data_IF_825892191423
#
_entry.id   IF_825892191423
#
_cell.length_a   1.000
_cell.length_b   1.000
_cell.length_c   1.000
_cell.angle_alpha   90.00
_cell.angle_beta   90.00
_cell.angle_gamma   90.00
#
_symmetry.space_group_name_H-M   'P 1'
#
loop_
_entity.id
_entity.type
_entity.pdbx_description
1 polymer ?
#
# COMPACT_ATOMS: atom_id res chain seq x y z
N UNK A 1 38.49 1.33 -14.50
CA UNK A 1 37.85 0.44 -13.63
C UNK A 1 37.75 1.54 -12.18
N UNK A 2 37.33 2.15 -12.05
CA UNK A 2 37.17 3.31 -10.66
C UNK A 2 35.98 2.73 -10.32
N UNK A 3 35.86 2.34 -9.09
CA UNK A 3 35.08 1.48 -7.94
C UNK A 3 34.32 2.71 -7.24
N UNK A 4 33.14 2.49 -6.92
CA UNK A 4 32.15 3.70 -6.39
C UNK A 4 32.41 4.17 -4.49
N UNK A 5 33.70 3.63 -4.47
CA UNK A 5 34.66 3.86 -3.22
C UNK A 5 35.37 5.19 -2.86
N UNK A 6 35.66 5.27 -4.22
CA UNK A 6 36.50 7.13 -4.53
C UNK A 6 35.80 8.10 -4.59
N UNK A 7 34.90 8.26 -4.52
CA UNK A 7 34.02 9.35 -4.77
C UNK A 7 33.68 10.12 -3.48
N UNK A 8 33.72 9.44 -2.17
CA UNK A 8 33.28 10.07 -1.01
C UNK A 8 34.50 10.67 -0.34
N UNK A 9 35.79 10.94 -0.46
CA UNK A 9 36.99 11.28 0.14
C UNK A 9 37.09 12.55 -0.43
N UNK A 10 37.02 13.22 -1.01
CA UNK A 10 37.23 14.63 -1.83
C UNK A 10 36.62 15.95 -1.87
N UNK A 11 35.53 15.75 -1.23
CA UNK A 11 34.64 17.31 -0.97
C UNK A 11 34.24 17.96 0.35
N UNK A 12 35.42 17.47 1.58
CA UNK A 12 35.68 17.90 2.72
C UNK A 12 37.10 18.58 2.73
N UNK A 13 36.40 19.85 2.26
CA UNK A 13 37.69 20.88 2.24
C UNK A 13 37.20 22.17 1.40
N UNK A 14 36.54 23.09 1.68
CA UNK A 14 36.51 24.83 1.42
C UNK A 14 35.08 24.59 1.50
N UNK A 15 34.90 25.71 2.81
CA UNK A 15 33.84 26.89 3.34
C UNK A 15 34.22 26.87 4.65
N UNK A 16 35.30 27.41 5.29
CA UNK A 16 34.75 28.42 6.48
C UNK A 16 34.91 29.96 5.93
N UNK A 17 33.86 30.61 6.20
CA UNK A 17 33.59 31.51 6.34
C UNK A 17 31.90 32.51 6.13
N UNK A 18 31.04 32.08 7.46
CA UNK A 18 30.67 33.20 7.69
C UNK A 18 29.23 32.21 8.71
N UNK A 19 29.13 33.10 10.23
CA UNK A 19 28.36 32.78 11.21
C UNK A 19 27.11 32.88 10.92
N UNK A 20 26.46 31.88 11.23
CA UNK A 20 25.16 32.07 11.95
C UNK A 20 24.93 30.73 12.70
N UNK A 21 25.17 30.69 13.70
CA UNK A 21 24.96 29.65 14.43
C UNK A 21 23.36 29.77 15.27
N UNK A 22 22.51 29.00 14.59
CA UNK A 22 21.58 27.77 14.77
C UNK A 22 21.42 26.86 15.90
N UNK A 23 21.50 27.06 16.81
CA UNK A 23 21.48 25.83 17.95
C UNK A 23 20.19 25.05 17.75
N UNK A 24 21.06 24.08 17.21
CA UNK A 24 19.60 22.90 16.81
C UNK A 24 20.72 21.81 18.32
N UNK A 25 19.89 21.80 18.95
CA UNK A 25 20.12 20.56 19.93
C UNK A 25 20.42 19.10 18.72
N UNK A 26 21.33 18.20 19.20
CA UNK A 26 21.88 16.87 18.58
C UNK A 26 20.86 16.16 19.68
N UNK A 27 19.66 16.38 18.89
CA UNK A 27 18.45 15.09 19.35
C UNK A 27 19.02 13.52 18.90
N UNK A 28 19.76 12.90 18.88
CA UNK A 28 20.26 11.65 18.45
C UNK A 28 20.01 10.82 19.53
N UNK A 29 18.62 10.26 19.47
CA UNK A 29 18.20 9.07 20.42
C UNK A 29 19.24 8.23 20.47
N UNK A 30 20.18 7.31 21.45
CA UNK A 30 20.96 6.39 20.57
C UNK A 30 19.77 5.03 19.92
N UNK A 31 20.37 4.52 19.08
CA UNK A 31 19.54 3.57 18.48
C UNK A 31 19.30 2.16 19.02
N UNK A 32 17.70 2.97 19.93
CA UNK A 32 17.55 1.66 20.83
C UNK A 32 17.39 0.26 19.45
N UNK A 33 17.33 -0.56 19.61
CA UNK A 33 16.62 -2.11 19.02
C UNK A 33 15.53 -1.97 18.85
N UNK A 34 14.64 -2.13 17.20
CA UNK A 34 12.92 -2.34 17.48
C UNK A 34 12.47 -2.64 18.62
N UNK A 35 11.49 -1.94 18.67
CA UNK A 35 10.61 -3.00 19.86
C UNK A 35 10.45 -4.51 19.87
N UNK A 36 10.58 -4.76 21.07
CA UNK A 36 10.25 -6.59 21.19
C UNK A 36 8.25 -6.25 20.36
N UNK A 37 8.79 -8.17 20.02
CA UNK A 37 7.23 -8.59 19.73
C UNK A 37 6.58 -8.21 20.59
N UNK A 38 6.40 -8.42 22.11
CA UNK A 38 5.69 -8.59 23.25
C UNK A 38 5.24 -6.69 23.35
N UNK A 39 6.33 -5.90 23.46
CA UNK A 39 6.09 -4.58 23.43
C UNK A 39 5.18 -3.81 22.06
N UNK A 40 5.43 -4.32 21.10
CA UNK A 40 4.23 -3.85 19.95
C UNK A 40 3.12 -4.49 20.34
N UNK A 41 2.67 -5.94 20.64
CA UNK A 41 1.69 -6.18 21.02
C UNK A 41 1.04 -5.17 22.17
N UNK A 42 1.87 -4.89 23.18
CA UNK A 42 1.32 -3.94 24.38
C UNK A 42 0.28 -2.77 23.96
N UNK A 43 1.43 -2.67 22.92
CA UNK A 43 1.15 -1.30 22.36
C UNK A 43 -0.08 -0.85 21.29
N UNK A 44 -0.48 -2.27 20.16
CA UNK A 44 -1.19 -2.07 19.70
C UNK A 44 -3.14 -1.76 19.63
N UNK A 45 -2.97 -0.95 19.19
CA UNK A 45 -4.33 -0.39 19.17
C UNK A 45 -5.46 -1.80 18.56
N UNK A 46 -6.28 -1.36 19.20
CA UNK A 46 -7.63 -2.80 18.70
C UNK A 46 -8.02 -2.31 17.22
N UNK A 47 -7.83 -3.13 16.52
CA UNK A 47 -8.23 -3.11 14.76
C UNK A 47 -10.02 -2.52 14.67
N UNK A 48 -9.94 -2.21 13.43
CA UNK A 48 -11.30 -2.14 12.93
C UNK A 48 -11.59 -2.89 12.11
N UNK A 49 -12.93 -3.26 11.39
CA UNK A 49 -12.92 -4.13 10.81
C UNK A 49 -12.61 -5.87 11.05
N UNK A 50 -13.47 -6.11 11.58
CA UNK A 50 -13.24 -7.57 11.92
C UNK A 50 -14.17 -8.02 12.72
N UNK A 51 -14.88 -9.36 13.24
CA UNK A 51 -15.33 -10.16 13.88
C UNK A 51 -14.88 -11.08 14.45
N UNK A 52 -16.08 -11.61 15.51
CA UNK A 52 -15.70 -12.64 15.91
C UNK A 52 -16.24 -13.98 15.19
N UNK A 53 -15.39 -15.18 15.09
CA UNK A 53 -15.75 -16.44 14.48
C UNK A 53 -16.79 -17.05 15.69
N UNK A 54 -17.59 -17.50 15.09
CA UNK A 54 -18.17 -18.80 16.45
C UNK A 54 -17.72 -20.09 15.80
N UNK A 55 -17.20 -21.21 16.34
CA UNK A 55 -16.56 -22.64 16.06
C UNK A 55 -18.08 -22.85 15.44
N UNK A 56 -18.13 -23.29 13.63
CA UNK A 56 -18.85 -23.85 13.27
C UNK A 56 -18.46 -25.50 13.67
N UNK A 57 -19.55 -25.97 14.01
CA UNK A 57 -20.39 -27.56 14.45
C UNK A 57 -19.98 -27.63 15.55
N UNK A 58 -19.58 -26.99 16.61
CA UNK A 58 -19.92 -27.14 18.30
C UNK A 58 -20.55 -25.56 18.30
N UNK A 59 -21.61 -26.27 19.44
CA UNK A 59 -22.92 -24.87 19.35
C UNK A 59 -21.67 -24.32 20.83
N UNK A 60 -21.11 -23.33 20.71
CA UNK A 60 -20.34 -22.53 21.72
C UNK A 60 -21.08 -21.22 21.92
N UNK A 61 -22.93 -20.93 21.20
CA UNK A 61 -23.61 -20.40 22.14
C UNK A 61 -24.53 -20.54 23.26
N UNK A 62 -24.07 -22.30 23.48
CA UNK A 62 -24.92 -22.90 24.75
C UNK A 62 -23.99 -22.13 26.26
N UNK A 63 -22.26 -22.05 25.49
CA UNK A 63 -21.76 -22.29 26.88
C UNK A 63 -21.61 -20.76 27.11
N UNK A 64 -21.80 -19.87 26.27
CA UNK A 64 -21.65 -18.06 26.12
C UNK A 64 -23.18 -17.64 26.12
N UNK A 65 -24.38 -18.55 26.25
CA UNK A 65 -25.52 -18.01 26.78
C UNK A 65 -25.35 -17.87 28.28
N UNK A 66 -25.89 -16.15 27.89
CA UNK A 66 -26.14 -15.27 29.53
C UNK A 66 -27.20 -16.13 30.23
N UNK A 67 -27.88 -16.83 29.81
CA UNK A 67 -29.30 -17.25 30.17
C UNK A 67 -29.09 -18.53 31.04
N UNK A 68 -27.99 -18.89 31.50
CA UNK A 68 -28.06 -19.70 32.64
C UNK A 68 -26.66 -21.32 32.67
N UNK A 69 -26.58 -21.29 31.52
CA UNK A 69 -25.69 -22.56 31.17
C UNK A 69 -24.64 -22.61 32.11
N UNK A 70 -24.16 -23.77 33.20
CA UNK A 70 -23.02 -23.30 33.23
C UNK A 70 -21.76 -23.63 32.80
N UNK A 71 -20.71 -23.31 32.85
CA UNK A 71 -19.60 -23.45 31.93
C UNK A 71 -19.50 -25.15 31.88
N UNK A 72 -19.26 -25.68 30.45
CA UNK A 72 -18.98 -27.05 30.30
C UNK A 72 -17.25 -27.23 30.67
N UNK A 73 -16.72 -27.55 31.57
CA UNK A 73 -15.05 -27.47 32.10
C UNK A 73 -14.69 -28.42 30.75
N UNK A 74 -15.44 -29.47 30.18
CA UNK A 74 -14.57 -30.16 28.97
C UNK A 74 -14.64 -29.43 27.90
N UNK A 75 -15.22 -28.14 27.75
CA UNK A 75 -15.23 -27.29 26.45
C UNK A 75 -14.00 -26.51 26.32
N UNK A 76 -12.40 -26.43 25.74
CA UNK A 76 -11.99 -26.42 25.59
C UNK A 76 -11.77 -25.31 24.43
N UNK A 77 -12.70 -23.61 24.93
CA UNK A 77 -12.35 -23.25 24.29
C UNK A 77 -11.66 -22.76 23.12
N UNK A 78 -11.27 -23.46 22.24
CA UNK A 78 -10.28 -22.51 21.39
C UNK A 78 -10.94 -21.42 20.58
N UNK A 79 -11.08 -20.59 21.57
CA UNK A 79 -12.19 -19.93 21.58
C UNK A 79 -11.76 -18.25 21.10
N UNK A 80 -10.71 -18.27 20.57
CA UNK A 80 -11.20 -16.73 20.53
C UNK A 80 -10.38 -16.47 19.23
N UNK A 81 -11.41 -17.66 17.93
CA UNK A 81 -11.05 -16.58 16.49
C UNK A 81 -11.53 -15.58 16.38
N UNK A 82 -10.89 -14.51 15.84
CA UNK A 82 -11.57 -14.06 15.14
C UNK A 82 -11.37 -14.06 13.78
N UNK A 83 -11.97 -13.19 12.59
CA UNK A 83 -11.95 -13.02 11.37
C UNK A 83 -11.61 -11.47 11.05
N UNK A 84 -10.58 -11.25 10.36
CA UNK A 84 -10.24 -10.01 9.92
C UNK A 84 -11.02 -9.39 7.99
N UNK A 85 -11.35 -8.36 8.26
CA UNK A 85 -12.85 -8.07 7.70
C UNK A 85 -12.27 -6.69 6.56
N UNK A 86 -10.96 -6.80 6.52
CA UNK A 86 -10.11 -5.26 6.43
C UNK A 86 -9.72 -5.48 4.60
N UNK A 87 -8.98 -6.74 4.55
CA UNK A 87 -8.75 -7.23 2.80
C UNK A 87 -9.40 -8.05 2.49
N UNK A 88 -9.38 -8.42 1.25
CA UNK A 88 -10.39 -10.11 0.83
C UNK A 88 -9.30 -11.16 1.20
N UNK A 89 -8.51 -11.20 2.02
CA UNK A 89 -7.93 -12.58 2.38
C UNK A 89 -8.68 -12.98 3.48
N UNK A 90 -9.45 -12.08 3.93
CA UNK A 90 -10.73 -12.64 4.90
C UNK A 90 -10.60 -13.46 5.83
N UNK A 91 -8.74 -13.12 6.50
CA UNK A 91 -7.87 -14.45 7.70
C UNK A 91 -8.73 -14.24 8.47
N UNK A 92 -8.75 -15.76 8.93
CA UNK A 92 -9.27 -16.11 10.28
C UNK A 92 -8.25 -16.80 11.04
N UNK A 93 -7.91 -15.79 12.35
CA UNK A 93 -6.90 -15.67 13.37
C UNK A 93 -7.14 -16.68 14.71
N UNK A 94 -6.44 -17.44 14.60
CA UNK A 94 -6.50 -18.04 16.11
C UNK A 94 -5.83 -17.10 17.22
N UNK A 95 -5.90 -17.02 18.39
CA UNK A 95 -5.26 -16.63 19.79
C UNK A 95 -3.70 -16.53 19.28
N UNK A 96 -2.78 -15.46 19.73
CA UNK A 96 -1.57 -15.29 19.39
C UNK A 96 -1.09 -15.30 18.28
N UNK A 97 -1.67 -15.53 16.60
CA UNK A 97 -1.39 -15.80 15.79
C UNK A 97 -1.76 -14.75 14.75
N UNK A 98 -1.34 -14.35 13.55
CA UNK A 98 -1.06 -13.23 12.78
C UNK A 98 -1.81 -13.24 11.25
N UNK A 99 -2.82 -12.83 10.92
CA UNK A 99 -3.29 -12.24 9.69
C UNK A 99 -1.55 -12.16 8.16
N UNK A 100 -2.50 -13.14 7.25
CA UNK A 100 -1.27 -13.09 6.36
C UNK A 100 -0.46 -11.92 5.70
N UNK A 101 -0.91 -10.58 6.52
CA UNK A 101 -0.27 -9.52 6.18
C UNK A 101 0.51 -9.22 7.56
N UNK A 102 0.86 -10.18 8.08
CA UNK A 102 1.70 -9.97 9.66
C UNK A 102 1.69 -8.95 10.22
N UNK A 103 0.67 -8.04 9.49
CA UNK A 103 0.82 -6.50 10.36
C UNK A 103 -0.61 -6.62 11.47
N UNK A 104 -1.44 -7.63 11.61
CA UNK A 104 -2.45 -7.69 12.70
C UNK A 104 -2.97 -8.90 13.53
N UNK A 105 -3.10 -9.14 14.27
CA UNK A 105 -2.60 -9.99 15.67
C UNK A 105 -3.83 -10.03 16.48
N UNK A 106 -4.03 -11.35 16.40
CA UNK A 106 -5.30 -11.72 17.58
C UNK A 106 -5.08 -11.94 19.25
N UNK A 107 -5.26 -10.91 19.81
CA UNK A 107 -4.85 -11.23 21.24
C UNK A 107 -6.27 -11.04 21.95
N UNK A 108 -6.58 -12.38 22.63
CA UNK A 108 -7.93 -13.17 23.56
C UNK A 108 -9.06 -12.04 23.17
N UNK A 109 -9.05 -13.15 21.63
CA UNK A 109 -10.25 -12.36 21.06
C UNK A 109 -10.18 -11.39 20.39
N UNK A 110 -9.64 -10.06 20.06
CA UNK A 110 -9.43 -9.05 19.68
C UNK A 110 -8.83 -9.20 18.48
N UNK A 111 -8.70 -8.52 17.38
CA UNK A 111 -7.68 -7.96 16.56
C UNK A 111 -7.47 -6.57 16.92
N UNK A 112 -5.92 -6.60 16.74
CA UNK A 112 -5.35 -5.62 16.91
C UNK A 112 -3.75 -5.36 16.26
N UNK A 113 -3.46 -3.81 15.51
CA UNK A 113 -2.92 -3.64 14.56
C UNK A 113 -1.19 -3.38 15.17
N UNK A 114 -0.89 -4.25 14.05
CA UNK A 114 0.88 -3.66 15.22
C UNK A 114 1.41 -3.00 14.51
N UNK A 115 0.75 -2.17 13.08
CA UNK A 115 1.66 -0.80 12.65
C UNK A 115 1.07 0.28 12.79
N UNK A 116 0.10 0.62 13.93
CA UNK A 116 -0.48 1.84 14.03
C UNK A 116 0.75 2.60 14.79
N UNK A 117 0.71 3.73 13.98
CA UNK A 117 1.51 4.90 14.18
C UNK A 117 3.12 4.65 14.27
N UNK A 118 3.53 3.25 13.31
CA UNK A 118 4.81 2.54 13.18
C UNK A 118 5.18 3.14 11.74
N UNK A 119 5.47 4.10 11.57
CA UNK A 119 5.72 4.34 9.90
C UNK A 119 6.98 3.60 9.75
N UNK A 120 7.83 2.64 8.97
CA UNK A 120 9.32 2.26 8.53
C UNK A 120 10.14 2.48 7.58
N UNK A 121 9.19 3.69 6.46
CA UNK A 121 9.57 4.48 5.41
C UNK A 121 8.81 5.96 5.45
N UNK A 122 9.52 6.81 5.40
CA UNK A 122 9.09 8.74 5.18
C UNK A 122 10.14 9.24 4.35
N UNK A 123 9.06 9.32 2.80
CA UNK A 123 10.77 10.15 1.72
C UNK A 123 9.23 11.39 1.48
N UNK A 124 10.27 12.53 0.95
CA UNK A 124 9.83 12.91 0.44
C UNK A 124 9.77 13.17 -1.37
N UNK A 125 8.53 12.81 -2.20
CA UNK A 125 9.08 12.48 -3.55
C UNK A 125 7.92 13.35 -4.41
N UNK A 126 8.51 13.39 -5.72
CA UNK A 126 7.39 14.21 -7.00
C UNK A 126 6.18 13.31 -6.75
N UNK A 127 4.41 13.57 -6.39
CA UNK A 127 3.68 12.96 -7.34
C UNK A 127 3.48 12.20 -8.03
N UNK A 128 4.08 12.52 -9.16
CA UNK A 128 4.49 11.63 -10.74
C UNK A 128 5.03 10.61 -9.89
N UNK A 129 6.07 10.33 -9.19
CA UNK A 129 6.71 8.95 -8.70
C UNK A 129 5.68 7.73 -8.42
N UNK A 130 4.51 8.21 -8.01
CA UNK A 130 3.41 7.50 -7.09
C UNK A 130 2.45 6.91 -8.08
N UNK A 131 2.64 6.46 -9.27
CA UNK A 131 2.61 7.67 -10.48
C UNK A 131 0.86 8.29 -10.92
N UNK A 132 0.93 9.26 -10.13
CA UNK A 132 -0.21 10.34 -10.43
C UNK A 132 0.23 11.39 -10.94
N UNK A 133 -0.86 11.42 -12.68
CA UNK A 133 0.19 12.75 -13.95
C UNK A 133 -1.20 13.33 -13.67
N UNK A 134 -2.48 13.06 -13.35
CA UNK A 134 -3.62 13.97 -13.69
C UNK A 134 -4.29 14.43 -11.86
N UNK A 135 -3.32 13.83 -10.58
CA UNK A 135 -3.62 14.70 -9.84
C UNK A 135 -2.68 15.60 -9.12
N UNK A 136 -2.83 16.66 -8.51
CA UNK A 136 -1.36 17.75 -8.46
C UNK A 136 0.13 17.61 -9.05
N UNK A 137 -0.25 17.85 -10.98
CA UNK A 137 0.95 17.45 -11.31
C UNK A 137 2.29 18.61 -10.62
N UNK A 138 3.31 17.98 -10.53
CA UNK A 138 4.18 19.32 -9.66
C UNK A 138 4.77 18.56 -8.38
N UNK A 139 3.65 18.46 -7.92
CA UNK A 139 3.40 18.57 -5.93
C UNK A 139 4.49 18.04 -5.81
N UNK A 140 5.04 17.86 -4.29
CA UNK A 140 5.79 17.20 -3.16
C UNK A 140 4.96 16.37 -2.77
N UNK A 141 4.84 15.17 -2.39
CA UNK A 141 4.46 14.11 -1.70
C UNK A 141 4.88 13.58 -0.42
N UNK A 142 4.78 13.88 0.94
CA UNK A 142 5.06 13.36 2.40
C UNK A 142 4.27 11.35 2.09
N UNK A 143 5.16 10.90 2.03
CA UNK A 143 5.11 9.86 1.44
C UNK A 143 5.87 8.52 2.53
N UNK A 144 4.84 7.60 3.28
CA UNK A 144 5.15 6.79 4.22
C UNK A 144 4.39 5.28 4.25
N UNK A 145 4.91 4.29 4.42
CA UNK A 145 4.89 3.26 4.78
C UNK A 145 5.09 2.48 6.27
N UNK A 146 4.00 1.56 6.61
CA UNK A 146 4.45 0.08 7.67
C UNK A 146 4.99 -0.65 6.86
N UNK A 147 5.37 -1.82 8.04
CA UNK A 147 5.58 -2.70 7.76
C UNK A 147 4.33 -3.91 7.11
N UNK A 148 4.31 -4.91 6.46
CA UNK A 148 3.34 -5.67 5.85
C UNK A 148 2.40 -5.59 4.66
N UNK A 149 2.25 -6.49 4.17
CA UNK A 149 1.29 -6.81 2.97
C UNK A 149 0.06 -7.90 2.62
N UNK A 150 -0.78 -8.04 2.35
CA UNK A 150 -1.40 -9.09 1.77
C UNK A 150 -1.42 -9.81 1.11
N UNK A 151 -0.90 -9.78 -0.29
CA UNK A 151 -0.01 -9.80 -1.19
C UNK A 151 1.02 -10.86 -0.77
N UNK A 152 1.74 -11.82 -2.04
CA UNK A 152 3.14 -12.05 -1.87
C UNK A 152 3.42 -11.78 -3.54
N UNK A 153 3.64 -10.85 -3.90
CA UNK A 153 4.14 -10.54 -5.37
C UNK A 153 5.56 -10.70 -5.32
N UNK A 154 5.49 -11.80 -6.63
CA UNK A 154 7.11 -12.44 -6.69
C UNK A 154 7.85 -11.10 -7.33
N UNK A 155 7.35 -10.78 -7.87
CA UNK A 155 8.29 -9.12 -8.36
C UNK A 155 8.20 -7.83 -7.59
N UNK A 156 7.80 -7.82 -6.17
CA UNK A 156 7.88 -7.03 -5.51
C UNK A 156 9.39 -6.49 -5.07
N UNK A 157 9.49 -5.01 -5.70
CA UNK A 157 10.39 -4.26 -5.21
C UNK A 157 10.69 -3.42 -3.65
N UNK A 158 9.23 -3.66 -2.88
CA UNK A 158 9.63 -3.28 -1.65
C UNK A 158 9.11 -4.26 -0.67
N UNK A 159 9.66 -5.86 -1.25
CA UNK A 159 9.55 -6.94 -0.58
C UNK A 159 10.03 -6.74 0.83
N UNK A 160 11.37 -5.97 1.26
CA UNK A 160 11.96 -5.61 2.49
C UNK A 160 10.90 -5.24 3.19
N UNK A 161 9.95 -4.59 2.99
CA UNK A 161 9.05 -3.50 3.88
C UNK A 161 7.77 -4.67 3.81
N UNK A 162 6.84 -5.15 2.83
CA UNK A 162 6.18 -5.83 2.30
C UNK A 162 5.69 -7.30 2.64
N UNK A 163 7.18 -7.46 2.93
CA UNK A 163 7.03 -9.34 3.61
C UNK A 163 8.05 -9.29 5.11
N UNK A 164 8.34 -8.22 5.93
CA UNK A 164 8.66 -8.38 7.11
C UNK A 164 7.53 -8.50 8.20
N UNK A 165 8.05 -8.90 9.29
CA UNK A 165 7.36 -8.89 10.11
C UNK A 165 7.66 -7.22 10.82
N UNK A 166 6.19 -6.41 11.23
CA UNK A 166 6.65 -5.22 12.49
C UNK A 166 7.91 -4.98 13.47
N UNK A 167 8.12 -6.16 13.90
CA UNK A 167 9.02 -6.13 14.86
C UNK A 167 10.68 -6.64 14.37
N UNK A 168 10.74 -6.98 13.00
CA UNK A 168 12.23 -6.49 12.27
C UNK A 168 13.19 -5.57 12.02
N UNK A 169 11.66 -4.49 11.85
CA UNK A 169 12.07 -3.29 11.29
C UNK A 169 11.82 -1.93 12.10
N UNK A 170 12.86 -1.26 11.96
CA UNK A 170 13.35 0.04 12.90
C UNK A 170 11.93 0.67 12.76
N UNK A 171 11.24 0.57 13.92
CA UNK A 171 10.11 2.30 13.98
C UNK A 171 10.17 2.51 14.80
N UNK A 172 9.60 4.04 14.76
CA UNK A 172 9.52 5.11 16.00
C UNK A 172 7.71 5.39 16.54
N UNK A 173 7.31 5.29 17.42
CA UNK A 173 6.27 5.51 17.54
C UNK A 173 5.73 6.98 17.08
N UNK A 174 4.81 6.91 15.51
CA UNK A 174 4.65 8.68 15.80
C UNK A 174 3.59 8.85 15.22
N UNK A 175 2.57 9.78 16.08
CA UNK A 175 0.88 10.06 16.28
C UNK A 175 0.67 10.37 14.80
N UNK A 176 -0.23 10.15 14.68
CA UNK A 176 -1.31 11.45 13.37
C UNK A 176 -0.63 12.91 13.43
N UNK A 177 -0.83 13.34 14.64
CA UNK A 177 -0.49 14.62 14.08
C UNK A 177 0.82 14.96 14.18
N UNK A 178 1.86 14.20 14.03
CA UNK A 178 3.07 14.41 14.06
C UNK A 178 3.71 14.25 12.41
N UNK A 179 2.85 13.20 11.67
CA UNK A 179 3.24 13.09 10.72
C UNK A 179 2.63 14.35 9.98
N UNK A 180 1.33 14.93 10.19
CA UNK A 180 0.82 16.16 9.60
C UNK A 180 1.89 17.86 9.91
N UNK A 181 2.12 17.65 10.78
CA UNK A 181 2.77 18.45 11.18
C UNK A 181 4.24 18.40 10.59
N UNK A 182 5.05 17.04 10.15
CA UNK A 182 6.11 16.74 9.38
C UNK A 182 5.80 17.20 7.80
N UNK A 183 4.67 16.69 7.26
CA UNK A 183 4.30 17.25 6.05
C UNK A 183 4.28 18.41 5.98
N UNK A 184 3.94 19.25 6.47
CA UNK A 184 3.95 20.44 6.85
C UNK A 184 5.17 21.65 6.69
N UNK A 185 6.26 21.22 8.15
CA UNK A 185 7.42 21.36 8.12
C UNK A 185 8.10 20.94 6.46
N UNK A 186 7.42 20.06 5.92
CA UNK A 186 8.42 19.66 4.47
C UNK A 186 7.68 20.78 3.11
N UNK A 187 6.73 21.48 3.70
CA UNK A 187 6.38 21.97 2.68
C UNK A 187 5.06 20.88 1.31
N UNK A 188 5.10 19.35 1.79
CA UNK A 188 4.20 19.13 0.83
C UNK A 188 2.90 19.23 1.16
N UNK A 189 2.04 19.37 0.20
CA UNK A 189 0.79 20.00 -0.44
C UNK A 189 0.02 18.58 -0.13
N UNK A 190 0.84 17.27 -0.15
CA UNK A 190 0.08 15.91 -0.14
C UNK A 190 0.81 15.08 0.52
N UNK A 191 -0.23 13.71 1.37
CA UNK A 191 0.24 12.93 2.25
C UNK A 191 0.07 11.28 1.32
N UNK A 192 0.80 11.05 0.95
CA UNK A 192 1.02 9.79 -0.35
C UNK A 192 0.98 7.97 0.80
N UNK A 193 0.32 7.76 1.01
CA UNK A 193 -0.01 6.07 1.52
C UNK A 193 0.43 4.98 1.04
N UNK A 194 1.65 4.53 0.68
CA UNK A 194 2.49 3.94 0.05
C UNK A 194 3.53 2.73 -0.02
N UNK A 195 4.16 2.10 -0.79
CA UNK A 195 5.72 1.41 -0.97
C UNK A 195 5.26 0.23 -0.51
N UNK A 196 4.44 -0.47 0.64
CA UNK A 196 3.44 -1.32 1.20
C UNK A 196 2.25 -1.29 0.60
N UNK A 197 1.17 -1.79 1.08
CA UNK A 197 0.05 -2.49 0.86
C UNK A 197 -0.90 -1.60 2.24
N UNK A 198 -1.02 0.22 1.69
CA UNK A 198 -1.48 1.11 2.89
C UNK A 198 -2.77 0.41 3.67
N UNK A 199 -4.01 -0.86 2.60
CA UNK A 199 -4.86 -0.68 3.51
C UNK A 199 -4.52 -1.98 4.72
N UNK A 200 -3.09 -2.39 4.90
CA UNK A 200 -2.75 -2.84 5.97
C UNK A 200 -2.85 -2.09 7.35
N UNK A 201 -2.72 -0.45 7.20
CA UNK A 201 -2.41 0.40 8.52
C UNK A 201 -3.70 1.07 8.57
N UNK A 202 -4.54 0.65 7.94
CA UNK A 202 -5.88 1.07 7.69
C UNK A 202 -6.47 2.28 8.78
N UNK A 203 -6.50 1.89 10.48
CA UNK A 203 -6.83 2.87 11.26
C UNK A 203 -5.50 4.12 11.39
N UNK A 204 -4.49 4.01 11.10
CA UNK A 204 -3.43 5.17 11.11
C UNK A 204 -3.73 5.77 10.02
N UNK A 205 -3.79 5.70 8.41
CA UNK A 205 -4.29 6.01 7.09
C UNK A 205 -5.62 7.31 7.66
N UNK A 206 -6.47 6.36 8.43
CA UNK A 206 -8.04 7.42 8.58
C UNK A 206 -7.76 8.16 9.59
N UNK A 207 -6.87 7.85 10.39
CA UNK A 207 -6.35 9.19 11.54
C UNK A 207 -5.88 10.07 10.96
N UNK A 208 -4.74 9.53 10.11
CA UNK A 208 -3.83 10.74 9.03
C UNK A 208 -4.52 11.52 8.63
N UNK A 209 -5.49 11.11 7.26
CA UNK A 209 -6.06 11.51 6.65
C UNK A 209 -7.32 12.37 7.18
N UNK A 210 -7.91 12.40 8.58
CA UNK A 210 -8.39 13.00 8.86
C UNK A 210 -7.78 14.40 9.77
N UNK A 211 -7.15 14.39 10.27
CA UNK A 211 -5.98 15.13 10.25
C UNK A 211 -5.52 16.00 9.95
N UNK A 212 -4.67 16.10 8.55
CA UNK A 212 -4.34 16.27 7.48
C UNK A 212 -5.71 17.00 6.70
N UNK A 213 -6.96 16.63 6.40
CA UNK A 213 -7.94 16.95 6.05
C UNK A 213 -8.42 18.52 6.62
N UNK A 214 -8.13 18.67 7.88
CA UNK A 214 -8.40 19.83 8.68
C UNK A 214 -7.22 20.93 8.61
N UNK A 215 -6.28 20.60 7.74
CA UNK A 215 -5.32 21.59 7.31
C UNK A 215 -5.00 21.80 6.03
N UNK A 216 -5.96 21.04 4.73
CA UNK A 216 -6.09 21.64 3.91
C UNK A 216 -4.85 20.62 2.80
N UNK A 217 -4.10 19.55 3.81
CA UNK A 217 -3.64 18.46 2.93
C UNK A 217 -4.43 17.95 2.22
N UNK A 218 -3.87 17.47 0.79
CA UNK A 218 -4.49 16.20 -0.19
C UNK A 218 -3.93 15.28 0.81
N UNK A 219 -4.75 13.64 0.60
CA UNK A 219 -4.38 12.64 0.89
C UNK A 219 -4.69 11.87 -0.39
N UNK A 220 -3.85 11.10 -0.64
CA UNK A 220 -3.73 9.50 -1.69
C UNK A 220 -3.32 8.55 -1.32
N UNK A 221 -3.62 7.55 -1.75
CA UNK A 221 -3.52 5.91 -1.36
C UNK A 221 -2.75 5.49 -2.69
N UNK A 222 -1.73 4.68 -2.78
CA UNK A 222 -1.47 3.69 -3.58
C UNK A 222 -1.58 2.62 -3.42
N UNK A 223 -2.07 1.81 -3.83
CA UNK A 223 -2.87 0.61 -3.53
C UNK A 223 -2.87 -0.74 -4.13
N UNK A 224 -2.37 -2.04 -4.02
CA UNK A 224 -2.77 -2.93 -4.89
C UNK A 224 -4.61 -3.03 -5.03
N UNK A 225 -5.19 -2.45 -4.50
CA UNK A 225 -6.87 -2.75 -4.29
C UNK A 225 -7.53 -4.15 -3.98
N UNK A 226 -6.77 -4.63 -3.42
CA UNK A 226 -7.00 -6.10 -2.28
C UNK A 226 -8.34 -5.78 -1.73
N UNK A 227 -8.89 -5.00 -1.55
CA UNK A 227 -9.69 -4.87 -0.16
C UNK A 227 -11.19 -5.27 0.22
N UNK A 228 -11.88 -5.54 1.13
CA UNK A 228 -13.23 -5.40 1.16
C UNK A 228 -13.86 -4.04 0.55
N UNK A 229 -14.97 -4.76 1.07
CA UNK A 229 -15.98 -2.80 0.67
C UNK A 229 -16.14 -2.08 1.63
N UNK A 230 -16.41 -2.41 2.65
CA UNK A 230 -16.55 -1.54 4.23
C UNK A 230 -15.43 -0.78 4.07
N UNK A 231 -13.89 -1.23 4.57
CA UNK A 231 -12.76 -0.02 4.58
C UNK A 231 -12.83 0.71 3.48
N UNK A 232 -12.92 0.55 2.61
CA UNK A 232 -12.85 0.89 1.04
C UNK A 232 -13.33 2.13 1.25
N UNK A 233 -15.41 1.79 1.63
CA UNK A 233 -15.91 3.35 1.81
C UNK A 233 -15.34 3.93 2.45
N UNK A 234 -15.40 3.78 3.48
CA UNK A 234 -14.60 4.54 4.95
C UNK A 234 -13.40 5.17 3.97
N UNK A 235 -12.35 4.88 3.48
CA UNK A 235 -10.84 5.35 3.37
C UNK A 235 -11.48 6.37 1.95
N UNK A 236 -12.14 6.15 0.95
CA UNK A 236 -13.04 7.28 0.21
C UNK A 236 -13.51 8.11 0.39
N UNK A 237 -14.16 8.49 1.55
CA UNK A 237 -14.91 9.54 2.76
C UNK A 237 -13.32 10.39 3.17
N UNK A 238 -12.06 10.14 3.14
CA UNK A 238 -11.30 10.42 3.46
C UNK A 238 -10.00 11.00 2.92
N UNK A 239 -9.97 10.08 1.46
CA UNK A 239 -8.69 10.16 0.34
C UNK A 239 -9.56 11.40 -1.00
N UNK A 240 -8.67 11.93 -1.62
CA UNK A 240 -8.86 12.73 -2.46
C UNK A 240 -8.35 12.06 -3.55
N UNK A 241 -7.20 11.00 -3.55
CA UNK A 241 -6.90 10.26 -5.11
C UNK A 241 -6.86 8.75 -4.40
N UNK A 242 -6.74 8.01 -5.05
CA UNK A 242 -6.33 6.62 -5.35
C UNK A 242 -5.36 6.10 -6.48
N UNK A 243 -4.77 5.34 -6.23
CA UNK A 243 -4.02 4.83 -7.91
C UNK A 243 -4.04 3.38 -7.44
N UNK A 244 -4.81 2.63 -8.12
CA UNK A 244 -5.26 1.03 -8.06
C UNK A 244 -3.90 0.29 -8.94
N UNK A 245 -3.16 -0.38 -8.43
CA UNK A 245 -2.15 -1.40 -9.41
C UNK A 245 -2.96 -2.60 -9.68
N UNK A 246 -3.46 -2.80 -11.11
CA UNK A 246 -4.14 -3.43 -11.55
C UNK A 246 -3.19 -4.79 -12.02
N UNK A 247 -2.00 -5.08 -11.31
CA UNK A 247 -0.97 -6.26 -11.75
C UNK A 247 -1.21 -7.18 -12.62
N UNK A 248 -2.33 -7.22 -13.22
CA UNK A 248 -2.64 -8.17 -14.61
C UNK A 248 -4.08 -8.80 -14.52
N UNK A 249 -4.64 -9.01 -16.05
CA UNK A 249 -5.88 -9.10 -16.26
C UNK A 249 -5.91 -10.58 -16.95
N UNK A 250 -5.89 -11.58 -15.64
CA UNK A 250 -6.04 -12.78 -15.57
C UNK A 250 -5.90 -13.64 -13.81
N UNK A 251 -6.90 -14.62 -13.74
CA UNK A 251 -7.17 -15.15 -12.53
C UNK A 251 -5.92 -15.75 -12.27
N UNK A 252 -5.37 -16.26 -12.79
CA UNK A 252 -3.99 -17.08 -12.90
C UNK A 252 -2.60 -16.75 -12.50
N UNK A 253 -2.58 -15.17 -13.50
CA UNK A 253 -1.51 -14.40 -12.56
C UNK A 253 -1.73 -13.64 -11.16
N UNK A 254 -3.18 -13.47 -11.17
CA UNK A 254 -3.37 -12.88 -9.69
C UNK A 254 -2.83 -14.20 -8.38
N UNK A 255 -3.51 -15.57 -8.88
CA UNK A 255 -3.51 -16.83 -7.89
C UNK A 255 -1.61 -17.07 -7.71
N UNK A 256 -0.90 -16.94 -8.94
CA UNK A 256 0.63 -17.83 -9.13
C UNK A 256 1.52 -16.54 -8.66
N UNK A 257 1.42 -15.41 -9.22
CA UNK A 257 2.40 -14.57 -9.12
C UNK A 257 1.96 -13.54 -7.90
N UNK A 258 0.99 -13.11 -7.61
CA UNK A 258 0.50 -11.49 -6.58
C UNK A 258 -0.11 -13.02 -5.12
N UNK A 259 -0.01 -14.15 -5.28
CA UNK A 259 -1.16 -15.11 -4.29
C UNK A 259 -2.24 -14.20 -3.85
N UNK A 260 -3.02 -13.75 -4.80
CA UNK A 260 -4.26 -12.82 -4.41
C UNK A 260 -5.60 -13.63 -5.36
N UNK A 261 -6.27 -13.20 -5.71
CA UNK A 261 -7.52 -12.53 -6.88
C UNK A 261 -7.58 -11.74 -7.21
N UNK A 262 -8.10 -11.95 -8.27
CA UNK A 262 -8.59 -10.61 -9.48
C UNK A 262 -9.59 -9.66 -9.07
N UNK A 263 -10.91 -10.80 -8.96
CA UNK A 263 -11.85 -10.18 -8.70
C UNK A 263 -12.26 -9.27 -7.57
N UNK A 264 -11.79 -8.98 -6.76
CA UNK A 264 -12.02 -8.06 -5.21
C UNK A 264 -10.93 -6.76 -6.24
N UNK A 265 -9.69 -7.07 -6.55
CA UNK A 265 -9.23 -5.70 -6.84
C UNK A 265 -10.14 -5.15 -8.05
N UNK A 266 -10.85 -5.65 -9.34
CA UNK A 266 -11.44 -4.98 -10.14
C UNK A 266 -12.85 -4.51 -9.24
N UNK A 267 -13.31 -4.87 -8.09
CA UNK A 267 -14.45 -4.38 -7.06
C UNK A 267 -13.95 -3.33 -7.03
N UNK A 268 -13.11 -3.53 -6.16
CA UNK A 268 -12.83 -2.49 -5.56
C UNK A 268 -12.64 -0.42 -6.64
N UNK A 269 -11.71 -1.13 -7.72
CA UNK A 269 -11.66 0.29 -8.90
C UNK A 269 -13.38 0.92 -9.19
N UNK A 270 -14.10 -0.11 -9.41
CA UNK A 270 -15.74 0.13 -10.14
C UNK A 270 -16.28 0.84 -8.79
N UNK A 271 -16.06 0.42 -7.22
CA UNK A 271 -16.25 1.36 -6.11
C UNK A 271 -15.71 2.25 -6.06
N UNK A 272 -14.46 3.03 -6.27
CA UNK A 272 -13.68 4.00 -6.11
C UNK A 272 -14.12 5.03 -7.36
N UNK A 273 -14.48 4.14 -8.39
CA UNK A 273 -14.85 5.25 -9.89
C UNK A 273 -16.39 5.93 -9.35
N UNK A 274 -17.17 5.13 -9.04
CA UNK A 274 -18.96 5.48 -8.85
C UNK A 274 -18.56 6.20 -7.49
N UNK A 275 -17.93 6.78 -6.59
CA UNK A 275 -17.77 7.37 -5.49
C UNK A 275 -17.09 8.62 -5.99
N UNK A 276 -16.55 8.50 -7.18
CA UNK A 276 -15.91 9.97 -7.68
C UNK A 276 -14.61 10.21 -7.23
N UNK A 277 -14.11 9.53 -6.94
CA UNK A 277 -12.61 9.77 -6.57
C UNK A 277 -11.74 9.98 -7.60
N UNK A 278 -10.69 10.54 -7.81
CA UNK A 278 -10.08 10.86 -8.55
C UNK A 278 -8.96 9.24 -8.80
N UNK A 279 -8.82 8.99 -10.18
CA UNK A 279 -8.54 6.93 -9.73
C UNK A 279 -7.59 7.49 -11.13
N UNK A 280 -6.29 6.96 -10.58
CA UNK A 280 -6.04 6.56 -11.63
C UNK A 280 -5.37 4.70 -11.56
N UNK A 281 -5.18 3.97 -12.87
CA UNK A 281 -4.35 2.91 -12.71
C UNK A 281 -3.51 2.75 -13.29
N UNK A 282 -2.91 1.40 -12.55
CA UNK A 282 -1.36 0.98 -12.92
C UNK A 282 -1.19 -0.41 -13.35
N UNK A 283 -0.64 -0.72 -14.83
CA UNK A 283 -0.13 -1.89 -14.66
C UNK A 283 1.57 -2.44 -15.29
N UNK A 284 1.89 -3.03 -13.87
CA UNK A 284 3.16 -3.00 -14.02
C UNK A 284 2.83 -4.58 -15.66
N UNK A 285 3.68 -4.16 -16.43
CA UNK A 285 3.87 -5.43 -17.45
C UNK A 285 5.41 -6.12 -16.98
N UNK A 286 5.07 -6.86 -16.93
CA UNK A 286 6.23 -8.09 -17.27
C UNK A 286 6.22 -9.24 -18.11
N UNK A 287 7.40 -9.27 -18.99
CA UNK A 287 7.72 -10.27 -20.13
C UNK A 287 7.11 -11.79 -19.96
N UNK A 288 6.33 -12.11 -20.72
CA UNK A 288 5.98 -13.51 -20.75
C UNK A 288 4.69 -13.73 -19.90
N UNK A 289 4.33 -13.16 -18.98
CA UNK A 289 3.52 -13.04 -17.77
C UNK A 289 2.18 -12.95 -18.04
N UNK A 290 2.37 -11.15 -18.26
CA UNK A 290 0.88 -10.65 -18.44
C UNK A 290 1.03 -9.22 -19.66
N UNK A 291 2.52 -9.69 -20.63
CA UNK A 291 2.65 -8.88 -21.97
C UNK A 291 1.68 -9.06 -23.40
N UNK A 292 0.72 -9.91 -23.21
CA UNK A 292 0.22 -10.62 -24.21
C UNK A 292 -1.01 -9.62 -24.73
N UNK A 293 -1.01 -9.18 -25.97
CA UNK A 293 -2.09 -8.23 -26.60
C UNK A 293 -3.51 -8.72 -26.23
N UNK A 294 -3.56 -10.02 -25.91
CA UNK A 294 -4.66 -10.81 -25.18
C UNK A 294 -4.88 -10.23 -24.04
N UNK A 295 -4.35 -9.73 -23.33
CA UNK A 295 -4.30 -9.38 -21.77
C UNK A 295 -4.55 -8.01 -21.44
N UNK A 296 -3.81 -6.94 -22.36
CA UNK A 296 -3.45 -5.75 -22.61
C UNK A 296 -4.98 -5.34 -23.10
N UNK A 297 -5.49 -5.46 -24.46
CA UNK A 297 -6.57 -5.76 -24.61
C UNK A 297 -7.93 -5.79 -24.02
N UNK A 298 -7.57 -7.12 -23.41
CA UNK A 298 -8.60 -7.53 -22.37
C UNK A 298 -8.65 -6.62 -21.01
N UNK A 299 -7.55 -5.95 -20.50
CA UNK A 299 -7.52 -4.90 -19.51
C UNK A 299 -8.26 -3.65 -19.86
N UNK A 300 -7.84 -3.42 -21.28
CA UNK A 300 -7.94 -2.29 -21.39
C UNK A 300 -9.58 -1.83 -21.63
N UNK A 301 -9.81 -3.22 -22.36
CA UNK A 301 -11.32 -3.32 -23.00
C UNK A 301 -12.56 -3.45 -21.26
N UNK A 302 -11.87 -3.82 -20.00
CA UNK A 302 -12.57 -3.61 -19.36
C UNK A 302 -12.82 -2.19 -18.55
N UNK A 303 -11.81 -1.52 -18.90
CA UNK A 303 -10.85 -0.02 -18.51
C UNK A 303 -12.15 0.36 -18.66
N UNK A 304 -12.18 0.22 -20.07
CA UNK A 304 -13.14 1.24 -20.48
C UNK A 304 -15.06 0.99 -20.46
N UNK A 305 -15.03 -0.09 -20.03
CA UNK A 305 -16.61 -0.62 -19.77
C UNK A 305 -17.10 -0.30 -18.61
N UNK A 306 -16.30 -0.23 -17.17
CA UNK A 306 -16.64 -0.32 -16.04
C UNK A 306 -16.18 0.75 -15.79
N UNK A 307 -15.21 1.50 -15.88
CA UNK A 307 -14.91 2.84 -15.36
C UNK A 307 -14.99 4.55 -16.48
N UNK A 308 -15.09 3.84 -17.68
CA UNK A 308 -14.87 5.24 -18.65
C UNK A 308 -13.38 5.19 -19.63
N UNK A 309 -13.41 6.03 -20.63
CA UNK A 309 -12.20 5.96 -21.60
C UNK A 309 -11.57 7.19 -20.68
N UNK A 310 -11.43 8.11 -19.67
CA UNK A 310 -10.66 9.42 -19.12
C UNK A 310 -10.26 8.95 -17.75
N UNK A 311 -10.32 7.66 -17.14
CA UNK A 311 -9.33 7.43 -16.43
C UNK A 311 -8.28 7.07 -16.58
N UNK A 312 -7.25 7.67 -16.21
CA UNK A 312 -5.52 7.65 -16.93
C UNK A 312 -5.03 5.57 -16.28
N UNK A 313 -4.32 5.36 -17.34
CA UNK A 313 -3.97 4.00 -17.81
C UNK A 313 -2.15 4.09 -17.41
N UNK A 314 -1.45 3.68 -16.87
CA UNK A 314 0.12 3.82 -16.65
C UNK A 314 0.35 2.07 -16.97
N UNK A 315 1.30 2.13 -18.36
CA UNK A 315 1.83 0.85 -18.31
C UNK A 315 3.45 0.74 -17.89
N UNK A 316 3.72 0.28 -16.45
CA UNK A 316 5.20 0.63 -15.91
C UNK A 316 6.01 -0.39 -15.88
N UNK A 317 7.36 -0.38 -16.56
CA UNK A 317 8.30 -0.86 -16.72
C UNK A 317 8.59 -2.22 -15.61
N UNK A 318 8.77 -3.43 -15.92
CA UNK A 318 9.41 -4.02 -14.75
C UNK A 318 10.64 -4.42 -14.44
N UNK A 319 11.10 -4.47 -13.45
CA UNK A 319 12.90 -4.80 -13.66
C UNK A 319 12.62 -6.34 -12.51
N UNK A 320 13.59 -7.20 -13.08
CA UNK A 320 13.46 -7.99 -12.18
C UNK A 320 14.24 -7.79 -10.25
N UNK A 321 13.14 -8.13 -9.71
CA UNK A 321 13.67 -7.87 -8.02
C UNK A 321 13.05 -9.45 -7.08
N UNK A 322 13.15 -8.92 -6.29
CA UNK A 322 12.58 -10.23 -5.18
C UNK A 322 12.85 -11.66 -6.05
N UNK A 323 11.95 -12.34 -5.83
CA UNK A 323 11.62 -13.81 -6.60
C UNK A 323 11.51 -14.06 -8.23
N UNK A 324 11.31 -12.89 -8.72
CA UNK A 324 11.53 -12.75 -10.31
C UNK A 324 12.58 -12.27 -10.73
N UNK A 325 13.57 -13.01 -10.67
CA UNK A 325 14.95 -12.63 -11.09
C UNK A 325 15.64 -13.23 -12.59
N UNK A 326 14.67 -13.68 -12.87
CA UNK A 326 15.05 -15.06 -14.89
C UNK A 326 14.40 -14.30 -15.60
N UNK A 327 13.93 -13.42 -15.63
CA UNK A 327 12.74 -12.60 -16.38
C UNK A 327 13.39 -10.87 -16.60
N UNK A 328 13.75 -10.86 -18.21
CA UNK A 328 14.43 -9.38 -18.48
C UNK A 328 13.52 -7.98 -18.03
N UNK A 329 14.29 -6.73 -17.62
CA UNK A 329 13.30 -6.21 -17.70
C UNK A 329 12.54 -5.63 -18.96
N UNK A 330 11.15 -5.59 -18.60
CA UNK A 330 10.41 -5.21 -19.79
C UNK A 330 11.19 -4.21 -21.32
N UNK A 331 10.94 -4.88 -22.05
CA UNK A 331 10.91 -3.79 -23.41
C UNK A 331 10.43 -2.31 -23.19
N UNK A 332 11.27 -1.02 -24.08
CA UNK A 332 10.59 -0.01 -23.53
C UNK A 332 9.51 -0.34 -25.17
N UNK A 333 9.89 -0.55 -26.16
CA UNK A 333 8.82 -0.93 -27.44
C UNK A 333 7.50 -1.88 -26.87
N UNK A 334 7.58 -2.85 -26.02
CA UNK A 334 6.24 -3.88 -25.58
C UNK A 334 5.49 -2.31 -24.57
N UNK A 335 6.10 -1.69 -23.38
CA UNK A 335 5.33 -0.70 -22.93
C UNK A 335 4.58 0.38 -23.92
N UNK A 336 5.04 0.64 -25.26
CA UNK A 336 4.72 1.33 -25.80
C UNK A 336 3.39 0.90 -26.76
N UNK A 337 3.66 -0.36 -27.53
CA UNK A 337 2.98 -1.23 -27.77
C UNK A 337 1.78 -1.36 -26.51
N UNK A 338 1.73 -1.46 -25.44
CA UNK A 338 0.72 -1.73 -24.60
C UNK A 338 -0.14 -0.38 -24.70
N UNK A 339 0.23 0.95 -24.58
CA UNK A 339 -0.08 2.52 -24.57
C UNK A 339 -1.02 2.54 -25.83
N UNK A 340 -0.21 2.39 -27.27
CA UNK A 340 -1.14 2.00 -28.24
C UNK A 340 -2.08 1.22 -28.41
N UNK A 341 -2.32 0.04 -27.99
CA UNK A 341 -3.38 -0.85 -27.86
C UNK A 341 -4.68 -0.04 -27.39
N UNK A 342 -3.87 0.34 -25.42
CA UNK A 342 -5.11 1.07 -24.55
C UNK A 342 -5.45 1.92 -25.36
N UNK A 343 -5.38 2.91 -26.41
CA UNK A 343 -5.32 4.08 -27.06
C UNK A 343 -6.67 3.72 -27.97
N UNK A 344 -5.73 2.84 -29.01
CA UNK A 344 -6.71 2.44 -30.02
C UNK A 344 -8.07 1.60 -29.29
N UNK A 345 -8.32 1.37 -28.53
CA UNK A 345 -9.32 0.71 -28.03
C UNK A 345 -10.16 1.61 -27.55
N UNK A 346 -9.44 3.24 -27.52
CA UNK A 346 -10.49 4.48 -26.81
C UNK A 346 -10.08 5.03 -25.67
N UNK A 347 -9.16 4.40 -24.69
CA UNK A 347 -8.57 5.01 -23.61
C UNK A 347 -7.85 6.48 -23.82
N UNK A 348 -8.42 7.37 -23.26
CA UNK A 348 -7.70 8.70 -23.94
C UNK A 348 -6.62 8.94 -23.13
N UNK A 349 -6.32 8.44 -21.53
CA UNK A 349 -5.10 8.75 -21.05
C UNK A 349 -4.43 7.19 -20.94
N UNK A 350 -3.17 7.57 -21.64
CA UNK A 350 -2.93 5.90 -21.66
C UNK A 350 -1.22 6.70 -21.90
N UNK A 351 -0.29 5.66 -20.37
CA UNK A 351 1.28 6.34 -20.71
C UNK A 351 2.46 5.53 -20.17
N UNK A 352 3.46 5.17 -20.43
CA UNK A 352 4.68 4.74 -19.83
C UNK A 352 5.31 5.50 -18.93
N UNK A 353 5.60 4.05 -17.78
CA UNK A 353 6.17 4.76 -16.75
C UNK A 353 7.49 3.49 -16.58
N UNK A 354 7.94 3.86 -15.53
CA UNK A 354 9.69 3.39 -14.55
C UNK A 354 10.80 3.16 -15.85
N UNK A 355 10.41 4.19 -16.58
CA UNK A 355 11.83 4.50 -18.36
C UNK A 355 12.73 5.61 -17.60
N UNK A 356 13.63 5.38 -18.63
CA UNK A 356 14.54 6.89 -17.90
C UNK A 356 14.24 7.90 -18.83
N UNK A 357 13.32 8.26 -19.71
CA UNK A 357 12.85 9.49 -20.68
C UNK A 357 11.86 9.06 -20.54
N UNK A 358 11.46 9.90 -19.34
CA UNK A 358 9.28 9.98 -19.77
C UNK A 358 9.01 11.08 -20.80
N UNK A 359 8.60 10.91 -21.55
CA UNK A 359 7.80 11.73 -22.62
C UNK A 359 6.42 11.08 -21.79
N UNK A 360 5.80 12.53 -21.35
CA UNK A 360 4.88 12.61 -21.36
C UNK A 360 4.10 12.98 -22.83
N UNK A 361 3.98 11.89 -23.30
CA UNK A 361 2.98 13.13 -24.43
C UNK A 361 1.54 12.53 -24.20
N UNK A 362 0.88 13.67 -24.14
CA UNK A 362 -0.61 13.89 -23.80
C UNK A 362 -1.03 14.17 -25.02
N UNK A 363 -2.00 13.80 -25.71
CA UNK A 363 -2.58 13.45 -27.25
C UNK A 363 -3.15 14.79 -27.26
N UNK A 364 -4.01 15.30 -26.09
CA UNK A 364 -4.84 16.56 -26.47
C UNK A 364 -4.10 18.09 -26.29
N UNK A 365 -2.71 18.11 -26.17
CA UNK A 365 -1.58 19.38 -26.22
C UNK A 365 -1.02 19.26 -27.04
N UNK A 366 -1.87 18.50 -28.07
CA UNK A 366 -0.80 18.24 -29.50
C UNK A 366 -1.62 18.99 -30.83
#
# INVERSE_FOLDING_TARGET
>A
MLTRRMLLTNTARLAAAAGMSAFFPPFCPSARAGDSREELIRQAPRARFWTSVPLAGRNCRICHDTLGGGKDPRHRHEEYLVRCLLCAQNCTIREGQRGRCRARINVRGELRSLVYGRPVAVHVDPIEKKPFYHFFPGAAAYSLATAGCPLSCKFCQNWELSQAWPEDLKSIYTPPSLIVRSTHARRAPVIAFTYNEPTVFAEYLLDIAGAAKKQGIRRVIISCGFMNREPLVEMCGVLDAVKIDLKGFSPSFYRDICGAELKPVLETIKEVARRKVHLEIVNLVVPTLNDSDKMLKGLSDWVLAEVGPDVPVHFTRFHPDYQLLNLPPTPVATLERARELAMSRGIHYAYVGNVRYCQVFCVKCS
#
